data_IF_870566500821
#
_entry.id   IF_870566500821
#
_cell.length_a   1.000
_cell.length_b   1.000
_cell.length_c   1.000
_cell.angle_alpha   90.00
_cell.angle_beta   90.00
_cell.angle_gamma   90.00
#
_symmetry.space_group_name_H-M   'P 1'
#
loop_
_entity.id
_entity.type
_entity.pdbx_description
1 polymer ?
#
# COMPACT_ATOMS: atom_id res chain seq x y z
N UNK A 1 -5.85 -5.28 -34.02
CA UNK A 1 -6.74 -5.96 -32.95
C UNK A 1 -6.92 -5.32 -31.33
N UNK A 2 -7.84 -4.37 -31.25
CA UNK A 2 -8.08 -3.40 -30.09
C UNK A 2 -8.94 -4.36 -28.65
N UNK A 3 -7.86 -4.96 -28.16
CA UNK A 3 -8.73 -5.36 -26.97
C UNK A 3 -8.71 -4.55 -25.73
N UNK A 4 -9.59 -3.13 -25.87
CA UNK A 4 -10.20 -2.79 -24.66
C UNK A 4 -11.03 -3.89 -23.59
N UNK A 5 -10.15 -4.46 -22.89
CA UNK A 5 -10.41 -5.42 -21.72
C UNK A 5 -11.16 -4.19 -20.75
N UNK A 6 -12.27 -3.99 -20.60
CA UNK A 6 -12.92 -3.03 -19.53
C UNK A 6 -13.23 -4.39 -18.82
N UNK A 7 -13.28 -3.68 -17.40
CA UNK A 7 -13.69 -5.14 -16.55
C UNK A 7 -15.36 -5.35 -16.75
N UNK A 8 -15.63 -6.43 -16.48
CA UNK A 8 -16.82 -6.25 -16.27
C UNK A 8 -17.58 -6.61 -15.46
N UNK A 9 -18.97 -6.22 -14.97
CA UNK A 9 -19.23 -6.20 -14.00
C UNK A 9 -19.87 -7.47 -13.28
N UNK A 10 -19.00 -7.89 -11.99
CA UNK A 10 -18.88 -9.04 -11.06
C UNK A 10 -17.51 -9.78 -11.08
N UNK A 11 -16.67 -9.52 -12.65
CA UNK A 11 -15.67 -9.95 -12.65
C UNK A 11 -13.99 -9.70 -10.78
N UNK A 12 -14.91 -9.00 -10.20
CA UNK A 12 -13.55 -9.27 -8.90
C UNK A 12 -14.73 -9.63 -7.99
N UNK A 13 -15.85 -9.92 -8.12
CA UNK A 13 -16.39 -10.49 -7.02
C UNK A 13 -16.62 -12.12 -6.48
N UNK A 14 -15.88 -11.74 -4.96
CA UNK A 14 -15.12 -12.57 -4.65
C UNK A 14 -13.85 -13.04 -4.56
N UNK A 15 -12.86 -12.08 -5.58
CA UNK A 15 -11.63 -12.58 -5.65
C UNK A 15 -10.88 -11.02 -4.67
N UNK A 16 -11.68 -9.80 -4.53
CA UNK A 16 -10.99 -9.25 -3.45
C UNK A 16 -11.25 -8.85 -2.65
N UNK A 17 -10.97 -8.39 -1.67
CA UNK A 17 -11.01 -8.11 -0.55
C UNK A 17 -11.17 -6.81 0.32
N UNK A 18 -12.35 -6.28 0.63
CA UNK A 18 -12.71 -5.29 1.34
C UNK A 18 -11.83 -4.46 2.15
N UNK A 19 -10.20 -4.99 2.13
CA UNK A 19 -9.16 -4.14 2.94
C UNK A 19 -8.21 -3.57 1.98
N UNK A 20 -7.86 -2.39 2.52
CA UNK A 20 -6.69 -1.49 2.25
C UNK A 20 -5.69 -1.28 3.52
N UNK A 21 -4.47 -1.47 2.78
CA UNK A 21 -3.71 -1.10 3.57
C UNK A 21 -2.44 -0.02 2.93
N UNK A 22 -2.30 1.25 3.92
CA UNK A 22 -1.41 2.59 3.71
C UNK A 22 -0.60 2.28 4.42
N UNK A 23 0.58 2.51 3.15
CA UNK A 23 2.20 3.29 3.90
C UNK A 23 2.64 1.45 4.39
N UNK A 24 1.83 0.88 4.13
CA UNK A 24 2.72 -0.82 4.60
C UNK A 24 3.54 -1.14 3.97
N UNK A 25 4.12 -0.15 2.51
CA UNK A 25 5.16 -0.61 1.92
C UNK A 25 6.33 0.64 1.21
N UNK A 26 7.02 0.61 1.09
CA UNK A 26 8.45 1.70 0.33
C UNK A 26 7.45 1.97 -0.91
N UNK A 27 7.58 3.25 -0.98
CA UNK A 27 7.77 3.39 -2.14
C UNK A 27 8.60 3.21 -3.27
N UNK A 28 8.64 2.86 -4.85
CA UNK A 28 9.71 2.41 -5.55
C UNK A 28 9.89 4.02 -6.29
N UNK A 29 8.80 4.90 -6.84
CA UNK A 29 9.18 5.89 -7.21
C UNK A 29 9.01 7.41 -6.45
N UNK A 30 10.62 7.83 -6.03
CA UNK A 30 10.58 8.86 -5.19
C UNK A 30 10.63 8.92 -3.49
N UNK A 31 10.07 9.73 -2.98
CA UNK A 31 10.49 9.17 -1.23
C UNK A 31 8.90 9.30 -0.84
N UNK A 32 8.99 8.25 0.18
CA UNK A 32 8.12 7.91 1.48
C UNK A 32 7.20 9.24 1.94
N UNK A 33 8.16 10.00 2.03
CA UNK A 33 7.09 11.34 2.24
C UNK A 33 6.30 12.08 1.32
N UNK A 34 6.63 11.95 0.18
CA UNK A 34 5.96 12.17 -0.87
C UNK A 34 4.96 11.47 -1.61
N UNK A 35 5.14 10.36 -1.04
CA UNK A 35 4.31 9.11 -2.08
C UNK A 35 3.63 8.77 -1.33
N UNK A 36 2.36 8.25 -1.49
CA UNK A 36 1.51 7.49 -0.32
C UNK A 36 1.46 6.32 -1.41
N UNK A 37 1.82 4.60 -0.75
CA UNK A 37 1.69 3.41 -1.33
C UNK A 37 0.30 2.51 -0.90
N UNK A 38 -0.55 2.43 -1.83
CA UNK A 38 -1.71 1.83 -1.05
C UNK A 38 -1.70 0.51 -1.91
N UNK A 39 -2.08 -0.64 -1.00
CA UNK A 39 -2.29 -2.18 -1.22
C UNK A 39 -4.01 -2.46 -1.37
N UNK A 40 -3.85 -3.40 -2.30
CA UNK A 40 -5.40 -4.47 -2.30
C UNK A 40 -5.40 -5.70 -2.43
N UNK A 41 -5.88 -6.54 -1.78
CA UNK A 41 -5.44 -8.13 -1.57
C UNK A 41 -6.53 -8.57 -2.74
N UNK A 42 -5.90 -9.29 -3.28
CA UNK A 42 -6.85 -9.91 -4.72
C UNK A 42 -6.20 -11.29 -4.86
N UNK A 43 -7.45 -12.04 -4.89
CA UNK A 43 -7.62 -13.86 -5.01
C UNK A 43 -7.05 -13.83 -6.58
N UNK A 44 -6.20 -14.25 -6.55
CA UNK A 44 -5.63 -14.67 -8.15
C UNK A 44 -4.62 -13.78 -8.66
N UNK A 45 -3.71 -14.56 -9.31
CA UNK A 45 -2.79 -13.54 -10.12
C UNK A 45 -3.40 -12.79 -11.16
N UNK A 46 -4.01 -13.62 -12.41
CA UNK A 46 -4.22 -12.79 -13.35
C UNK A 46 -5.12 -11.43 -13.15
N UNK A 47 -6.27 -11.76 -12.25
CA UNK A 47 -7.34 -10.69 -11.56
C UNK A 47 -6.59 -9.52 -11.05
N UNK A 48 -5.30 -9.80 -10.18
CA UNK A 48 -3.99 -8.55 -9.77
C UNK A 48 -3.52 -7.93 -10.95
N UNK A 49 -2.96 -8.62 -11.90
CA UNK A 49 -2.23 -8.11 -13.08
C UNK A 49 -3.43 -6.81 -13.85
N UNK A 50 -4.56 -7.21 -13.98
CA UNK A 50 -5.64 -6.81 -14.42
C UNK A 50 -5.84 -5.95 -13.98
N UNK A 51 -6.17 -5.72 -12.37
CA UNK A 51 -6.39 -4.56 -11.72
C UNK A 51 -5.24 -3.66 -11.43
N UNK A 52 -4.20 -3.86 -11.34
CA UNK A 52 -3.17 -2.92 -11.78
C UNK A 52 -3.13 -2.62 -12.76
N UNK A 53 -3.19 -2.91 -14.45
CA UNK A 53 -3.32 -2.61 -15.20
C UNK A 53 -4.78 -1.55 -15.76
N UNK A 54 -5.13 -1.42 -14.88
CA UNK A 54 -7.12 -0.87 -15.17
C UNK A 54 -6.73 0.54 -13.71
N UNK A 55 -5.93 -0.26 -12.91
CA UNK A 55 -5.32 1.17 -12.01
C UNK A 55 -4.32 2.18 -12.70
N UNK A 56 -3.58 1.88 -13.38
CA UNK A 56 -2.45 2.84 -14.06
C UNK A 56 -2.69 3.23 -15.34
N UNK A 57 -3.71 2.59 -16.22
CA UNK A 57 -4.17 3.25 -17.65
C UNK A 57 -5.80 3.80 -16.88
N UNK A 58 -6.15 3.69 -15.78
CA UNK A 58 -7.69 4.50 -15.63
C UNK A 58 -7.55 5.93 -14.88
N UNK A 59 -6.47 6.16 -14.36
CA UNK A 59 -6.81 7.40 -13.46
C UNK A 59 -5.21 7.69 -13.39
N UNK A 60 -5.29 9.13 -13.74
CA UNK A 60 -4.10 10.20 -14.17
C UNK A 60 -3.22 10.43 -12.85
N UNK A 61 -3.95 10.15 -11.94
CA UNK A 61 -3.49 10.46 -10.38
C UNK A 61 -2.41 9.07 -9.83
N UNK A 62 -2.64 8.34 -10.50
CA UNK A 62 -1.65 7.45 -10.39
C UNK A 62 -0.41 6.69 -11.05
N UNK A 63 0.37 6.73 -10.31
CA UNK A 63 2.36 7.42 -10.65
C UNK A 63 2.77 6.15 -10.74
N UNK A 64 2.25 5.29 -10.64
CA UNK A 64 2.65 4.05 -10.83
C UNK A 64 1.81 2.38 -10.09
N UNK A 65 1.62 1.15 -10.84
CA UNK A 65 0.68 0.08 -10.11
C UNK A 65 1.31 -1.31 -10.36
N UNK A 66 1.35 -1.61 -9.42
CA UNK A 66 2.16 -3.28 -9.45
C UNK A 66 1.81 -4.17 -8.69
N UNK A 67 1.81 -5.62 -8.96
CA UNK A 67 1.29 -6.89 -8.08
C UNK A 67 2.72 -7.42 -7.45
N UNK A 68 2.75 -8.16 -6.14
CA UNK A 68 3.57 -8.70 -5.58
C UNK A 68 4.14 -9.65 -6.39
N UNK A 69 5.38 -9.47 -5.97
CA UNK A 69 6.09 -10.81 -6.88
C UNK A 69 6.22 -12.20 -6.59
N UNK A 70 5.30 -12.28 -4.88
CA UNK A 70 5.04 -13.31 -4.92
C UNK A 70 3.61 -13.14 -3.72
N UNK A 71 3.17 -14.72 -3.95
CA UNK A 71 1.43 -14.83 -3.12
C UNK A 71 1.66 -14.49 -1.64
N UNK A 72 0.62 -13.93 -1.20
CA UNK A 72 0.81 -13.32 0.16
C UNK A 72 0.31 -14.64 1.01
N UNK A 73 -0.91 -15.20 0.79
CA UNK A 73 -1.53 -16.31 1.37
C UNK A 73 -2.39 -17.17 0.43
N UNK A 74 -2.38 -18.15 0.34
CA UNK A 74 -3.39 -19.21 -0.13
C UNK A 74 -3.88 -18.78 -1.30
N UNK A 75 -2.72 -18.31 -2.80
CA UNK A 75 -3.51 -17.81 -3.99
C UNK A 75 -3.45 -15.97 -3.85
N UNK A 76 -3.34 -15.43 -3.01
CA UNK A 76 -3.93 -14.07 -2.63
C UNK A 76 -2.48 -13.36 -3.17
N UNK A 77 -2.61 -12.47 -3.67
CA UNK A 77 -1.74 -11.48 -3.97
C UNK A 77 -2.05 -9.92 -3.75
N UNK A 78 -0.82 -9.04 -3.73
CA UNK A 78 -1.45 -7.39 -3.51
C UNK A 78 -0.71 -6.31 -4.75
N UNK A 79 -2.21 -5.98 -5.21
CA UNK A 79 -2.22 -4.45 -5.62
C UNK A 79 -1.65 -3.38 -5.14
N UNK A 80 -0.69 -3.06 -5.69
CA UNK A 80 -0.41 -1.54 -5.13
C UNK A 80 -0.08 -0.49 -6.06
N UNK A 81 -0.62 0.56 -5.49
CA UNK A 81 -0.48 1.84 -6.10
C UNK A 81 0.23 2.85 -5.05
N UNK A 82 0.45 3.88 -6.62
CA UNK A 82 1.90 4.85 -6.00
C UNK A 82 0.60 5.73 -6.23
N UNK A 83 0.36 7.07 -5.42
CA UNK A 83 -0.28 8.17 -5.29
C UNK A 83 0.41 9.65 -4.74
N UNK A 84 0.62 10.99 -5.16
CA UNK A 84 1.16 12.04 -4.59
C UNK A 84 0.77 12.04 -3.12
N UNK A 85 1.50 11.95 -1.99
CA UNK A 85 1.02 12.19 -0.56
C UNK A 85 0.61 13.81 -0.33
N UNK A 86 -0.96 13.93 -0.82
CA UNK A 86 -1.85 15.18 -0.88
C UNK A 86 -3.28 15.17 -0.32
N UNK A 87 -3.96 16.34 -0.25
CA UNK A 87 -5.26 16.36 0.28
C UNK A 87 -5.94 15.65 -0.65
N UNK A 88 -5.88 15.60 -1.56
CA UNK A 88 -6.60 14.70 -2.76
C UNK A 88 -6.78 13.42 -2.76
N UNK A 89 -5.45 12.74 -2.11
CA UNK A 89 -5.59 11.53 -1.50
C UNK A 89 -7.55 10.94 -1.29
N UNK A 90 -7.67 11.52 -0.40
CA UNK A 90 -9.21 11.11 0.13
C UNK A 90 -9.95 10.76 -1.33
N UNK A 91 -10.18 11.61 -2.03
CA UNK A 91 -11.40 12.19 -2.48
C UNK A 91 -10.55 10.76 -3.41
N UNK A 92 -9.97 11.02 -4.06
CA UNK A 92 -9.27 10.23 -5.41
C UNK A 92 -9.15 8.51 -4.66
N UNK A 93 -9.02 8.14 -3.95
CA UNK A 93 -9.36 7.07 -2.99
C UNK A 93 -11.07 6.93 -3.08
N UNK A 94 -11.74 7.29 -2.89
CA UNK A 94 -13.26 6.98 -2.95
C UNK A 94 -13.49 7.02 -4.16
N UNK A 95 -13.12 7.79 -4.97
CA UNK A 95 -13.27 7.97 -6.60
C UNK A 95 -12.67 6.02 -7.07
N UNK A 96 -11.58 5.67 -6.68
CA UNK A 96 -10.92 4.16 -6.82
C UNK A 96 -12.24 3.19 -6.21
N UNK A 97 -12.62 3.69 -5.21
CA UNK A 97 -13.50 2.58 -4.58
C UNK A 97 -15.10 2.41 -5.13
N UNK A 98 -15.78 3.58 -5.56
CA UNK A 98 -16.89 3.76 -6.00
C UNK A 98 -16.66 3.15 -7.57
N UNK A 99 -15.86 3.09 -8.22
CA UNK A 99 -15.46 2.23 -9.39
C UNK A 99 -15.23 1.16 -9.32
N UNK A 100 -14.49 0.43 -7.98
CA UNK A 100 -14.25 -1.08 -7.73
C UNK A 100 -16.01 -1.70 -7.30
N UNK A 101 -16.69 -0.48 -6.50
CA UNK A 101 -18.47 -1.08 -6.05
C UNK A 101 -18.88 -1.83 -7.86
N UNK A 102 -18.88 -0.97 -8.86
CA UNK A 102 -19.31 -1.49 -9.42
C UNK A 102 -18.52 -2.65 -10.54
N UNK A 103 -17.82 -3.03 -10.07
CA UNK A 103 -17.18 -4.00 -10.25
C UNK A 103 -16.75 -5.47 -10.00
N UNK A 104 -17.14 -4.95 -8.32
CA UNK A 104 -17.24 -5.86 -7.67
C UNK A 104 -18.41 -6.94 -6.64
N UNK A 105 -19.68 -5.57 -6.54
CA UNK A 105 -20.38 -5.49 -6.06
C UNK A 105 -20.33 -5.04 -4.77
N UNK A 106 -18.92 -4.67 -4.39
CA UNK A 106 -18.59 -4.36 -2.44
C UNK A 106 -19.43 -2.94 -2.23
N UNK A 107 -20.10 -2.97 -1.31
CA UNK A 107 -20.32 -1.28 -0.88
C UNK A 107 -19.27 -0.90 -0.17
N UNK A 108 -19.23 0.24 -0.07
CA UNK A 108 -18.49 1.29 0.56
C UNK A 108 -18.19 1.05 1.55
N UNK A 109 -19.28 0.90 2.99
CA UNK A 109 -19.22 0.71 4.05
C UNK A 109 -18.60 -1.32 4.54
N UNK A 110 -18.02 -1.46 3.38
CA UNK A 110 -17.74 -2.80 3.71
C UNK A 110 -16.27 -3.12 3.32
N UNK A 111 -15.55 -1.80 3.10
CA UNK A 111 -14.17 -1.46 2.93
C UNK A 111 -13.81 -1.11 4.23
N UNK A 112 -12.72 -1.30 4.63
CA UNK A 112 -12.17 -1.21 5.76
C UNK A 112 -10.49 -0.67 5.56
N UNK A 113 -9.69 0.14 5.93
CA UNK A 113 -8.26 0.49 5.94
C UNK A 113 -7.62 0.25 7.32
N UNK A 114 -6.29 0.16 7.28
CA UNK A 114 -5.26 0.14 8.07
C UNK A 114 -3.66 0.68 7.67
N UNK A 115 -3.35 1.77 8.56
CA UNK A 115 -2.49 2.20 8.50
C UNK A 115 -1.14 1.88 9.01
N UNK A 116 0.43 1.56 8.58
CA UNK A 116 1.96 1.27 8.80
C UNK A 116 1.64 1.09 9.90
N UNK A 117 1.34 2.65 10.70
CA UNK A 117 1.74 2.59 12.18
C UNK A 117 0.49 1.86 12.78
N UNK A 118 0.07 0.68 12.68
CA UNK A 118 -1.42 -0.19 13.35
C UNK A 118 -1.75 -1.11 13.54
N UNK A 119 -2.17 -1.68 14.05
CA UNK A 119 -2.50 -3.05 14.21
C UNK A 119 -4.13 -3.44 13.77
N UNK A 120 -5.08 -2.49 13.88
CA UNK A 120 -5.97 -2.72 13.16
C UNK A 120 -6.99 -1.84 12.50
N UNK A 121 -8.10 -2.21 12.00
CA UNK A 121 -8.75 -1.71 10.85
C UNK A 121 -9.49 -0.75 11.63
N UNK A 122 -9.83 0.40 10.47
CA UNK A 122 -10.68 1.82 10.68
C UNK A 122 -11.57 1.30 9.88
N UNK A 123 -13.00 1.83 10.06
CA UNK A 123 -13.94 2.14 8.54
C UNK A 123 -13.49 3.15 7.46
N UNK A 124 -13.87 2.92 6.51
CA UNK A 124 -12.90 3.55 5.00
C UNK A 124 -14.38 4.67 5.26
N UNK A 125 -14.11 5.77 6.06
CA UNK A 125 -14.71 7.11 5.66
C UNK A 125 -13.54 8.21 5.50
N UNK A 126 -14.35 9.35 5.32
CA UNK A 126 -13.41 10.57 5.21
C UNK A 126 -12.54 11.28 6.36
N UNK A 127 -13.49 11.22 7.42
CA UNK A 127 -12.92 11.21 9.54
C UNK A 127 -11.74 10.68 9.73
N UNK A 128 -11.69 9.07 9.41
CA UNK A 128 -10.79 8.39 10.19
C UNK A 128 -9.86 8.39 8.78
N UNK A 129 -9.97 8.70 7.79
CA UNK A 129 -8.53 8.90 6.67
C UNK A 129 -8.29 10.24 7.36
N UNK A 130 -8.32 11.44 7.68
CA UNK A 130 -7.93 12.35 7.73
C UNK A 130 -7.18 12.49 9.25
N UNK A 131 -7.79 11.58 9.80
CA UNK A 131 -6.84 11.74 11.25
C UNK A 131 -6.22 10.44 11.18
N UNK A 132 -6.20 9.31 10.39
CA UNK A 132 -4.95 8.09 10.76
C UNK A 132 -4.17 8.58 9.48
N UNK A 133 -4.43 9.28 8.71
CA UNK A 133 -3.76 9.34 7.20
C UNK A 133 -2.77 10.55 7.01
N UNK A 134 -1.27 10.66 7.20
CA UNK A 134 -0.58 11.91 7.00
C UNK A 134 -0.98 12.27 5.31
N UNK A 135 -1.49 13.12 5.15
CA UNK A 135 -2.12 14.00 3.49
C UNK A 135 -1.34 14.76 3.43
N UNK A 136 0.04 14.94 4.10
CA UNK A 136 1.35 15.84 3.80
C UNK A 136 2.75 15.59 4.15
N UNK A 137 3.79 15.73 3.29
CA UNK A 137 5.56 15.12 3.59
C UNK A 137 5.61 15.77 4.97
N UNK A 138 4.99 16.85 5.28
CA UNK A 138 5.40 17.36 6.81
C UNK A 138 4.44 16.79 7.71
N UNK A 139 2.94 16.32 7.45
CA UNK A 139 2.47 15.55 8.31
C UNK A 139 3.12 13.91 8.71
N UNK A 140 3.48 13.15 7.57
CA UNK A 140 4.26 12.37 7.30
C UNK A 140 5.32 11.70 8.27
N UNK A 141 6.22 13.20 8.06
CA UNK A 141 7.40 13.36 8.41
C UNK A 141 7.51 13.10 10.43
N UNK A 142 6.41 14.16 10.61
CA UNK A 142 6.12 14.16 11.82
C UNK A 142 6.00 12.80 12.98
N UNK A 143 4.70 12.26 11.71
CA UNK A 143 4.28 11.06 12.31
C UNK A 143 5.33 9.46 12.50
N UNK A 144 5.95 9.70 11.12
CA UNK A 144 7.17 8.67 11.35
C UNK A 144 7.86 8.90 12.19
N UNK A 145 8.84 10.04 12.88
CA UNK A 145 9.20 10.65 13.32
C UNK A 145 9.26 10.46 15.16
N UNK A 146 7.96 10.66 15.12
CA UNK A 146 6.94 9.92 16.54
C UNK A 146 7.25 8.75 16.78
N UNK A 147 6.46 7.78 15.70
CA UNK A 147 6.80 6.38 15.97
C UNK A 147 8.18 5.82 16.16
N UNK A 148 8.95 6.19 15.37
CA UNK A 148 10.55 5.86 15.49
C UNK A 148 11.09 6.45 16.61
N UNK A 149 10.83 7.41 17.54
CA UNK A 149 11.20 8.00 18.82
C UNK A 149 10.70 6.69 19.84
N UNK A 150 9.21 6.62 19.88
CA UNK A 150 8.17 5.29 20.65
C UNK A 150 9.00 3.82 20.49
N UNK A 151 9.52 3.31 19.17
CA UNK A 151 10.25 2.40 18.57
C UNK A 151 11.16 2.50 19.70
N UNK A 152 12.18 2.96 19.57
CA UNK A 152 13.62 3.58 19.86
C UNK A 152 13.39 2.92 21.82
N UNK A 153 12.31 3.90 22.47
CA UNK A 153 12.12 3.36 23.80
C UNK A 153 11.54 2.43 24.27
N UNK A 154 10.77 1.52 23.40
CA UNK A 154 9.71 0.32 23.24
C UNK A 154 11.16 -0.59 23.54
N UNK A 155 12.18 -0.26 22.31
CA UNK A 155 13.26 -1.46 22.03
C UNK A 155 14.08 -1.43 23.80
N UNK A 156 14.10 0.02 23.64
CA UNK A 156 15.24 0.13 25.45
C UNK A 156 14.37 -1.15 25.95
N UNK A 157 13.37 -0.61 26.67
CA UNK A 157 12.85 -1.13 27.40
C UNK A 157 12.55 -2.98 27.25
N UNK A 158 12.56 -3.29 26.10
CA UNK A 158 12.84 -4.77 25.74
C UNK A 158 13.88 -5.24 26.15
N UNK A 159 15.56 -4.40 25.75
CA UNK A 159 16.78 -4.62 26.17
C UNK A 159 16.98 -5.06 27.86
N UNK A 160 16.32 -4.02 28.66
CA UNK A 160 16.14 -4.19 30.02
C UNK A 160 15.29 -5.51 30.64
N UNK A 161 14.50 -5.33 30.28
CA UNK A 161 13.63 -6.84 30.47
C UNK A 161 14.28 -7.90 30.03
N UNK A 162 15.83 -7.69 29.61
CA UNK A 162 15.85 -9.42 28.90
C UNK A 162 14.89 -9.74 27.48
N UNK A 163 14.33 -9.04 27.18
CA UNK A 163 13.56 -9.36 26.08
C UNK A 163 14.24 -9.30 24.38
N UNK A 164 14.21 -9.75 23.42
CA UNK A 164 14.45 -9.81 22.39
C UNK A 164 14.09 -8.96 21.24
N UNK A 165 15.25 -7.63 20.89
CA UNK A 165 14.55 -7.03 19.90
C UNK A 165 14.80 -7.48 18.70
N UNK A 166 13.94 -8.31 17.96
CA UNK A 166 14.27 -8.32 16.13
C UNK A 166 13.99 -6.65 15.53
N UNK A 167 15.27 -6.54 15.03
CA UNK A 167 15.45 -5.45 14.09
C UNK A 167 14.87 -6.32 12.83
N UNK A 168 13.85 -5.49 12.32
CA UNK A 168 13.52 -6.20 10.54
C UNK A 168 14.82 -5.99 9.95
N UNK A 169 15.22 -6.23 8.72
CA UNK A 169 16.63 -6.73 8.00
C UNK A 169 16.44 -5.05 7.35
N UNK A 170 17.10 -4.46 7.50
CA UNK A 170 17.53 -2.73 6.98
C UNK A 170 18.60 -3.23 5.76
N UNK A 171 18.31 -2.78 4.72
CA UNK A 171 19.60 -2.86 3.24
C UNK A 171 20.25 -1.95 3.51
N UNK A 172 21.83 -2.71 3.95
CA UNK A 172 22.86 -1.65 4.12
C UNK A 172 23.09 -1.46 3.20
N UNK A 173 24.32 -0.25 2.97
CA UNK A 173 25.03 0.24 1.47
C UNK A 173 25.54 -0.78 1.39
N UNK A 174 26.48 -1.44 2.25
CA UNK A 174 27.19 -2.68 1.66
C UNK A 174 26.56 -3.69 0.80
N UNK A 175 25.39 -3.82 1.52
CA UNK A 175 24.14 -5.04 0.68
C UNK A 175 23.87 -4.21 -0.75
N UNK A 176 23.83 -2.89 -0.83
CA UNK A 176 23.66 -2.68 -2.05
C UNK A 176 24.51 -2.51 -2.87
N UNK A 177 25.87 -2.23 -2.46
CA UNK A 177 26.82 -1.89 -3.26
C UNK A 177 27.52 -3.77 -4.13
N UNK A 178 27.68 -4.68 -2.58
CA UNK A 178 27.54 -6.01 -3.17
C UNK A 178 26.04 -6.62 -4.31
N UNK A 179 24.61 -5.90 -4.36
CA UNK A 179 24.02 -5.98 -5.37
C UNK A 179 24.68 -5.34 -6.44
N UNK A 180 24.43 -4.15 -6.33
CA UNK A 180 25.28 -3.36 -7.68
C UNK A 180 26.43 -4.34 -8.29
N UNK A 181 27.48 -4.67 -7.80
CA UNK A 181 28.87 -5.54 -7.83
C UNK A 181 28.38 -7.13 -8.41
N UNK A 182 27.13 -7.54 -7.96
CA UNK A 182 27.16 -8.49 -8.51
C UNK A 182 25.69 -8.78 -9.80
N UNK A 183 25.27 -7.28 -10.52
CA UNK A 183 24.66 -7.35 -11.80
C UNK A 183 23.65 -7.56 -11.67
N UNK A 184 22.51 -7.96 -10.21
CA UNK A 184 21.21 -7.64 -9.68
C UNK A 184 20.59 -6.40 -10.13
N UNK A 185 20.18 -6.45 -10.88
CA UNK A 185 19.29 -5.63 -10.93
C UNK A 185 18.26 -4.70 -9.87
N UNK A 186 18.31 -3.68 -9.45
CA UNK A 186 17.78 -2.78 -8.68
C UNK A 186 16.58 -2.54 -9.33
N UNK A 187 15.79 -3.10 -9.99
CA UNK A 187 14.62 -2.41 -11.19
C UNK A 187 14.14 -1.25 -10.71
N UNK A 188 14.30 -0.54 -11.80
CA UNK A 188 14.00 0.90 -11.52
C UNK A 188 13.00 2.04 -11.16
#
# INVERSE_FOLDING_TARGET
MNLREEFEVGDLKLILEPKIHIDEYQSKLGKDDEICVISFIVKDKTAAIDLADFFEKGYDFILDADVSASEIIFGSYLVFIEVLRRQRIIDELFEIISDLQAASELKLKDWKFKYITEDHYHSLTKEELEHHVPLSPRAYFQIMRYFKALEEQINFLKRRAGLHVYKPYQKTEEIETLQRNAGISIDK
#
